data_IF_984736616145
#
_entry.id   IF_984736616145
#
_cell.length_a   1.000
_cell.length_b   1.000
_cell.length_c   1.000
_cell.angle_alpha   90.00
_cell.angle_beta   90.00
_cell.angle_gamma   90.00
#
_symmetry.space_group_name_H-M   'P 1'
#
loop_
_entity.id
_entity.type
_entity.pdbx_description
1 polymer ?
#
# COMPACT_ATOMS: atom_id res chain seq x y z
N UNK A 1 17.37 -54.48 49.27
CA UNK A 1 16.82 -54.18 50.80
C UNK A 1 16.00 -53.44 50.66
N UNK A 2 14.40 -53.90 50.54
CA UNK A 2 13.33 -53.80 51.94
C UNK A 2 13.23 -52.30 52.31
N UNK A 3 11.75 -51.99 51.89
CA UNK A 3 11.26 -51.50 52.62
C UNK A 3 11.03 -50.93 53.97
N UNK A 4 10.31 -49.87 54.20
CA UNK A 4 9.72 -48.92 55.12
C UNK A 4 8.86 -47.91 54.89
N UNK A 5 7.61 -48.78 55.11
CA UNK A 5 6.09 -47.64 55.05
C UNK A 5 6.03 -47.10 56.68
N UNK A 6 4.77 -46.17 56.61
CA UNK A 6 4.07 -46.10 57.40
C UNK A 6 3.55 -44.28 57.44
N UNK A 7 2.21 -44.33 57.30
CA UNK A 7 1.24 -43.77 57.42
C UNK A 7 1.21 -42.61 57.76
N UNK A 8 0.29 -41.30 57.40
CA UNK A 8 -1.16 -40.73 57.73
C UNK A 8 -1.16 -39.68 58.93
N UNK A 9 -1.19 -38.31 58.93
CA UNK A 9 -1.49 -37.90 59.58
C UNK A 9 -2.87 -36.77 58.99
N UNK A 10 -3.53 -37.04 59.25
CA UNK A 10 -5.69 -36.29 58.75
C UNK A 10 -5.17 -34.49 58.62
N UNK A 11 -6.08 -34.28 58.11
CA UNK A 11 -7.32 -33.13 58.76
C UNK A 11 -6.48 -31.88 58.03
N UNK A 12 -7.42 -30.86 57.74
CA UNK A 12 -8.31 -30.79 56.56
C UNK A 12 -8.20 -28.81 55.63
N UNK A 13 -9.04 -29.10 55.09
CA UNK A 13 -9.68 -27.70 54.39
C UNK A 13 -8.92 -26.42 54.10
N UNK A 14 -8.50 -26.34 52.78
CA UNK A 14 -8.83 -24.77 52.56
C UNK A 14 -8.62 -24.42 51.30
N UNK A 15 -9.72 -24.17 50.22
CA UNK A 15 -9.33 -23.45 49.32
C UNK A 15 -9.55 -24.47 47.77
N UNK A 16 -10.63 -24.62 47.26
CA UNK A 16 -11.11 -24.15 45.76
C UNK A 16 -10.46 -23.16 44.89
N UNK A 17 -10.20 -23.13 43.90
CA UNK A 17 -10.20 -22.07 42.90
C UNK A 17 -11.11 -23.29 41.34
N UNK A 18 -12.09 -22.99 41.14
CA UNK A 18 -12.69 -23.24 39.84
C UNK A 18 -11.35 -23.15 38.66
N UNK A 19 -11.07 -24.07 38.14
CA UNK A 19 -11.06 -24.63 36.53
C UNK A 19 -11.64 -23.52 35.67
N UNK A 20 -10.98 -22.50 35.52
CA UNK A 20 -12.02 -21.65 34.38
C UNK A 20 -11.33 -22.50 32.89
N UNK A 21 -12.39 -23.18 32.16
CA UNK A 21 -12.40 -23.79 30.81
C UNK A 21 -12.24 -22.63 29.63
N UNK A 22 -10.58 -22.38 29.70
CA UNK A 22 -10.25 -21.62 28.75
C UNK A 22 -10.24 -22.14 27.53
N UNK A 23 -11.44 -21.53 26.76
CA UNK A 23 -12.20 -21.93 25.17
C UNK A 23 -10.58 -20.99 24.46
N UNK A 24 -9.58 -21.89 23.72
CA UNK A 24 -8.82 -20.89 22.82
C UNK A 24 -10.16 -20.54 21.48
N UNK A 25 -10.35 -19.29 21.02
CA UNK A 25 -10.66 -19.49 19.73
C UNK A 25 -9.78 -19.34 18.87
N UNK A 26 -10.07 -20.07 18.00
CA UNK A 26 -9.74 -21.00 16.58
C UNK A 26 -9.99 -19.49 16.21
N UNK A 27 -8.40 -18.75 16.10
CA UNK A 27 -8.42 -17.31 14.95
C UNK A 27 -8.14 -17.79 13.62
N UNK A 28 -9.07 -18.01 13.31
CA UNK A 28 -9.38 -18.00 11.84
C UNK A 28 -8.51 -16.87 10.70
N UNK A 29 -7.56 -16.86 10.62
CA UNK A 29 -6.72 -15.62 9.86
C UNK A 29 -7.54 -15.64 8.52
N UNK A 30 -8.66 -14.68 8.16
CA UNK A 30 -8.45 -14.55 6.88
C UNK A 30 -7.70 -13.39 6.34
N UNK A 31 -7.00 -14.56 5.17
CA UNK A 31 -6.10 -13.95 4.81
C UNK A 31 -6.43 -13.44 3.12
N UNK A 32 -6.86 -11.47 3.44
CA UNK A 32 -7.58 -10.97 2.26
C UNK A 32 -6.30 -10.74 1.62
N UNK A 33 -5.92 -11.65 0.29
CA UNK A 33 -4.98 -11.08 -0.74
C UNK A 33 -6.02 -10.25 -1.95
N UNK A 34 -5.75 -9.09 -1.77
CA UNK A 34 -5.97 -8.23 -3.15
C UNK A 34 -5.43 -8.62 -4.30
N UNK A 35 -5.92 -9.22 -4.89
CA UNK A 35 -5.15 -9.26 -6.04
C UNK A 35 -5.38 -8.08 -7.00
N UNK A 36 -3.90 -7.33 -7.65
CA UNK A 36 -3.86 -6.20 -8.38
C UNK A 36 -4.91 -6.50 -9.90
N UNK A 37 -5.61 -5.76 -10.12
CA UNK A 37 -5.97 -5.98 -11.57
C UNK A 37 -4.93 -5.07 -12.78
N UNK A 38 -4.36 -5.37 -12.86
CA UNK A 38 -3.44 -5.10 -14.26
C UNK A 38 -4.15 -4.22 -15.62
N UNK A 39 -3.40 -3.50 -15.30
CA UNK A 39 -4.59 -2.26 -16.78
C UNK A 39 -3.88 -3.19 -18.15
N UNK A 40 -4.34 -4.28 -18.74
CA UNK A 40 -3.85 -4.63 -20.12
C UNK A 40 -3.89 -3.40 -21.17
N UNK A 41 -2.61 -3.44 -22.06
CA UNK A 41 -2.75 -2.14 -23.06
C UNK A 41 -3.70 -2.29 -24.22
N UNK A 42 -4.23 -4.19 -24.25
CA UNK A 42 -5.04 -4.20 -25.53
C UNK A 42 -6.91 -4.14 -25.16
N UNK A 43 -7.04 -4.18 -23.84
CA UNK A 43 -8.37 -3.65 -23.48
C UNK A 43 -8.34 -2.09 -23.27
N UNK A 44 -7.86 -1.34 -23.38
CA UNK A 44 -7.82 0.23 -22.69
C UNK A 44 -7.50 0.89 -24.11
N UNK A 45 -8.22 1.79 -24.50
CA UNK A 45 -8.20 2.72 -25.36
C UNK A 45 -7.38 3.77 -25.13
N UNK A 46 -6.68 3.81 -24.14
CA UNK A 46 -5.66 5.03 -23.88
C UNK A 46 -4.15 4.50 -23.61
N UNK A 47 -3.18 5.21 -23.72
CA UNK A 47 -1.75 4.63 -23.70
C UNK A 47 -1.24 4.17 -22.33
N UNK A 48 -1.02 3.23 -22.11
CA UNK A 48 -0.43 2.52 -20.68
C UNK A 48 0.70 2.29 -20.66
N UNK A 49 1.88 2.69 -19.61
CA UNK A 49 3.11 2.25 -19.62
C UNK A 49 3.39 1.95 -18.11
N UNK A 50 4.14 0.65 -17.97
CA UNK A 50 3.78 0.36 -16.84
C UNK A 50 5.69 0.33 -16.35
N UNK A 51 5.53 0.90 -14.85
CA UNK A 51 6.83 1.00 -14.23
C UNK A 51 7.31 -0.22 -13.40
N UNK A 52 7.76 -1.35 -13.09
CA UNK A 52 8.01 -2.37 -12.07
C UNK A 52 8.61 -1.42 -11.45
N UNK A 53 8.61 -2.24 -9.78
CA UNK A 53 8.65 -1.40 -8.43
C UNK A 53 10.44 -1.87 -8.38
N UNK A 54 10.82 -2.93 -9.02
CA UNK A 54 12.42 -3.58 -9.04
C UNK A 54 12.96 -2.43 -9.49
N UNK A 55 12.66 -2.04 -10.69
CA UNK A 55 13.22 -0.50 -11.50
C UNK A 55 13.24 -0.17 -10.72
N UNK A 56 12.42 0.71 -10.25
CA UNK A 56 12.65 1.91 -9.28
C UNK A 56 12.94 1.67 -8.40
N UNK A 57 13.68 0.54 -7.31
CA UNK A 57 14.34 0.30 -6.35
C UNK A 57 15.88 0.88 -6.57
N UNK A 58 15.90 0.23 -8.09
CA UNK A 58 17.31 -0.02 -8.72
C UNK A 58 18.03 1.39 -9.37
N UNK A 59 16.92 1.96 -9.80
CA UNK A 59 16.93 2.92 -10.97
C UNK A 59 17.69 4.61 -9.52
N UNK A 60 17.32 4.16 -8.47
CA UNK A 60 17.39 5.68 -7.84
C UNK A 60 17.62 5.85 -6.02
N UNK A 61 17.69 6.34 -5.59
CA UNK A 61 17.80 6.20 -3.83
C UNK A 61 16.39 6.10 -3.11
N UNK A 62 15.60 6.49 -3.83
CA UNK A 62 13.99 6.10 -3.61
C UNK A 62 13.67 7.08 -2.72
N UNK A 63 13.84 8.41 -2.85
CA UNK A 63 13.34 9.32 -2.17
C UNK A 63 12.50 10.09 -2.63
N UNK A 64 12.26 10.00 -4.32
CA UNK A 64 11.39 10.90 -4.88
C UNK A 64 10.41 10.20 -6.04
N UNK A 65 9.19 10.12 -5.52
CA UNK A 65 8.57 9.72 -7.48
C UNK A 65 9.11 10.39 -8.75
N UNK A 66 9.54 11.64 -8.64
CA UNK A 66 10.47 12.01 -9.77
C UNK A 66 12.12 11.64 -10.46
N UNK A 67 12.61 10.54 -9.57
CA UNK A 67 13.54 9.94 -9.65
C UNK A 67 13.19 8.27 -10.66
N UNK A 68 12.24 7.64 -10.40
CA UNK A 68 12.17 6.40 -11.25
C UNK A 68 10.78 7.11 -12.20
N UNK A 69 9.97 7.64 -12.15
CA UNK A 69 8.81 7.93 -13.20
C UNK A 69 9.87 8.86 -14.21
N UNK A 70 10.43 9.16 -14.47
CA UNK A 70 11.07 10.56 -15.40
C UNK A 70 11.37 9.33 -17.06
N UNK A 71 11.67 8.22 -16.46
CA UNK A 71 11.26 7.53 -17.76
C UNK A 71 9.98 7.32 -18.76
N UNK A 72 8.94 7.48 -18.54
CA UNK A 72 7.67 7.63 -18.63
C UNK A 72 6.91 8.71 -19.96
N UNK A 73 7.15 8.26 -20.86
CA UNK A 73 6.53 9.55 -21.98
C UNK A 73 5.67 9.93 -21.70
N UNK A 74 5.83 11.79 -21.56
CA UNK A 74 4.72 12.82 -21.26
C UNK A 74 4.16 12.46 -19.94
N UNK A 75 4.64 12.14 -19.34
CA UNK A 75 5.12 12.35 -17.82
C UNK A 75 5.60 13.17 -17.28
N UNK A 76 5.54 14.11 -16.92
CA UNK A 76 6.54 15.09 -16.01
C UNK A 76 6.14 15.42 -14.53
N UNK A 77 7.72 14.68 -14.20
CA UNK A 77 7.51 15.18 -12.19
C UNK A 77 8.18 16.14 -11.71
N UNK A 78 8.19 17.04 -11.57
CA UNK A 78 8.98 18.22 -10.89
C UNK A 78 8.97 18.15 -9.38
N UNK A 79 10.60 18.17 -9.17
CA UNK A 79 10.45 18.06 -7.91
C UNK A 79 11.31 19.36 -7.11
N UNK A 80 10.78 20.12 -6.91
CA UNK A 80 11.17 21.42 -6.23
C UNK A 80 12.23 21.66 -5.03
N UNK A 81 12.76 20.41 -4.60
CA UNK A 81 13.15 20.06 -3.00
C UNK A 81 12.51 21.01 -1.33
N UNK A 82 11.04 21.01 -1.83
CA UNK A 82 10.52 21.65 -0.95
C UNK A 82 9.72 20.05 -0.18
N UNK A 83 9.86 19.13 0.62
CA UNK A 83 9.35 18.04 1.27
C UNK A 83 8.55 18.50 2.33
N UNK A 84 7.93 19.52 2.51
CA UNK A 84 6.59 19.67 3.16
C UNK A 84 5.56 20.15 1.89
N UNK A 85 6.21 19.74 0.80
CA UNK A 85 4.68 19.71 -0.29
C UNK A 85 4.93 19.08 -1.69
N UNK A 86 3.93 18.67 -2.16
CA UNK A 86 4.45 17.61 -2.76
C UNK A 86 4.65 17.93 -4.34
N UNK A 87 5.09 16.49 -4.58
CA UNK A 87 5.88 16.90 -6.56
C UNK A 87 4.67 17.36 -7.40
N UNK A 88 5.13 17.48 -7.72
CA UNK A 88 4.05 18.58 -8.61
C UNK A 88 4.32 17.23 -9.63
N UNK A 89 3.15 17.07 -10.66
CA UNK A 89 2.80 15.62 -11.59
C UNK A 89 2.15 16.19 -12.19
N UNK A 90 2.60 16.43 -13.81
CA UNK A 90 1.68 16.38 -15.08
C UNK A 90 1.84 15.52 -16.08
N UNK A 91 0.84 15.18 -16.75
CA UNK A 91 0.54 14.31 -17.98
C UNK A 91 -0.03 14.65 -19.25
N UNK A 92 0.79 14.87 -20.35
CA UNK A 92 0.37 15.88 -21.48
C UNK A 92 0.32 17.09 -21.12
N UNK A 93 0.28 17.45 -20.14
CA UNK A 93 0.26 19.04 -19.61
C UNK A 93 -1.21 19.31 -18.55
N UNK A 94 -1.97 18.28 -18.56
CA UNK A 94 -2.61 18.13 -17.62
C UNK A 94 -1.99 18.17 -16.03
N UNK A 95 -2.40 18.89 -15.03
CA UNK A 95 -1.86 19.27 -13.62
C UNK A 95 -0.63 20.31 -14.17
N UNK A 96 -0.29 20.31 -14.96
CA UNK A 96 1.21 21.40 -15.21
C UNK A 96 0.74 23.53 -14.92
N UNK A 97 -0.46 22.93 -14.73
CA UNK A 97 -1.25 24.66 -13.71
C UNK A 97 -0.99 24.16 -12.35
N UNK A 98 -0.55 23.11 -11.36
CA UNK A 98 -0.26 23.32 -10.32
C UNK A 98 1.31 23.66 -9.95
N UNK A 99 1.40 24.46 -8.93
CA UNK A 99 2.80 24.76 -8.78
C UNK A 99 3.19 23.50 -7.62
N UNK A 100 2.75 23.13 -7.33
CA UNK A 100 3.11 22.25 -6.09
C UNK A 100 1.41 21.02 -6.16
N UNK A 101 1.94 19.50 -5.99
CA UNK A 101 1.12 18.60 -5.54
C UNK A 101 -0.05 18.04 -7.50
N UNK A 102 -0.88 17.51 -7.08
CA UNK A 102 -1.24 16.71 -8.47
C UNK A 102 -2.98 17.17 -8.59
N UNK A 103 -3.22 17.83 -9.72
CA UNK A 103 -4.22 18.80 -9.74
C UNK A 103 -4.74 18.37 -11.32
N UNK A 104 -5.94 17.73 -11.29
CA UNK A 104 -6.74 17.46 -12.57
C UNK A 104 -6.27 15.87 -13.01
N UNK A 105 -5.56 14.93 -12.14
CA UNK A 105 -5.14 13.66 -12.42
C UNK A 105 -6.04 12.86 -11.28
N UNK A 106 -5.89 11.75 -11.70
CA UNK A 106 -6.80 10.86 -10.47
C UNK A 106 -5.71 9.55 -10.25
N UNK A 107 -4.94 9.94 -8.83
CA UNK A 107 -4.59 8.11 -8.48
C UNK A 107 -5.24 7.62 -7.98
N UNK A 108 -4.65 6.68 -8.24
CA UNK A 108 -5.51 5.08 -7.24
C UNK A 108 -3.86 4.56 -6.41
N UNK A 109 -4.14 3.81 -5.28
CA UNK A 109 -3.12 3.10 -4.69
C UNK A 109 -4.42 1.71 -4.10
N UNK A 110 -4.01 0.90 -4.51
CA UNK A 110 -4.59 -0.30 -4.62
C UNK A 110 -5.83 -0.22 -4.64
N UNK A 111 -6.49 -0.12 -5.99
CA UNK A 111 -7.91 0.61 -6.10
C UNK A 111 -8.55 1.32 -5.38
N UNK A 112 -7.82 2.38 -4.22
CA UNK A 112 -8.46 3.35 -3.71
C UNK A 112 -7.61 4.50 -3.75
N UNK A 113 -8.96 5.69 -4.88
CA UNK A 113 -8.38 7.06 -4.84
C UNK A 113 -7.87 7.44 -4.16
N UNK A 114 -6.43 7.89 -4.56
CA UNK A 114 -5.54 9.09 -3.28
C UNK A 114 -5.74 10.50 -3.14
N UNK A 115 -6.86 10.63 -4.59
CA UNK A 115 -6.78 11.77 -4.75
C UNK A 115 -8.55 12.56 -3.96
N UNK A 116 -8.68 13.89 -4.03
CA UNK A 116 -9.69 14.00 -3.23
C UNK A 116 -10.99 14.43 -4.07
N UNK A 117 -12.47 14.43 -3.79
CA UNK A 117 -12.86 14.67 -5.02
C UNK A 117 -13.17 16.36 -6.15
N UNK A 118 -12.22 17.08 -5.14
CA UNK A 118 -11.99 18.70 -6.03
C UNK A 118 -10.46 18.12 -6.89
N UNK A 119 -10.60 16.85 -7.36
CA UNK A 119 -9.22 16.48 -8.01
C UNK A 119 -8.14 17.12 -7.78
N UNK A 120 -7.54 17.73 -6.54
CA UNK A 120 -6.30 17.13 -5.91
C UNK A 120 -6.04 15.77 -5.24
N UNK A 121 -4.56 15.60 -5.77
CA UNK A 121 -3.90 14.70 -5.25
C UNK A 121 -2.64 14.42 -4.24
N UNK A 122 -2.63 13.81 -3.54
CA UNK A 122 -0.95 14.35 -2.89
C UNK A 122 -0.34 12.69 -2.87
N UNK A 123 1.13 12.86 -3.42
CA UNK A 123 1.80 12.06 -3.55
C UNK A 123 2.42 11.36 -2.51
N UNK A 124 3.00 11.79 -1.79
CA UNK A 124 3.58 11.97 -0.83
C UNK A 124 3.62 11.23 0.15
N UNK A 125 2.31 10.24 0.15
CA UNK A 125 1.69 9.31 0.87
C UNK A 125 1.88 8.01 0.20
N UNK A 126 2.60 8.10 -0.74
CA UNK A 126 3.06 6.35 -1.71
C UNK A 126 4.43 6.10 -1.46
N UNK A 127 4.91 5.10 -0.96
CA UNK A 127 5.87 4.78 -0.09
C UNK A 127 6.99 3.65 -1.47
N UNK A 128 7.60 4.13 -2.22
CA UNK A 128 8.67 3.74 -3.52
C UNK A 128 8.79 2.51 -2.83
N UNK A 129 9.31 1.93 -1.41
CA UNK A 129 9.50 0.90 -1.02
C UNK A 129 8.77 -0.69 -1.06
N UNK A 130 7.19 -0.16 -0.86
CA UNK A 130 6.18 -0.94 -0.91
C UNK A 130 5.18 -1.09 -1.82
N UNK A 131 6.02 -0.35 -3.21
CA UNK A 131 5.11 -0.23 -4.36
C UNK A 131 5.83 -1.56 -5.05
N UNK A 132 4.74 -2.31 -5.91
CA UNK A 132 5.21 -3.11 -6.57
C UNK A 132 5.33 -3.21 -8.51
N UNK A 133 4.17 -2.08 -8.46
CA UNK A 133 3.86 -1.72 -10.17
C UNK A 133 3.55 -0.53 -9.96
N UNK A 134 3.66 0.47 -10.66
CA UNK A 134 2.88 1.70 -11.11
C UNK A 134 2.91 1.58 -12.65
N UNK A 135 1.22 1.85 -12.90
CA UNK A 135 0.36 2.11 -14.00
C UNK A 135 -0.21 3.58 -14.24
N UNK A 136 0.62 3.90 -15.85
CA UNK A 136 0.44 5.37 -16.11
C UNK A 136 -0.29 5.34 -17.13
N UNK A 137 -1.54 5.68 -16.93
CA UNK A 137 -2.85 5.65 -18.24
C UNK A 137 -2.35 7.27 -18.43
N UNK A 138 -2.24 7.00 -20.02
CA UNK A 138 -2.21 8.74 -20.93
C UNK A 138 -3.32 8.56 -21.71
N UNK A 139 -4.09 9.17 -21.22
CA UNK A 139 -5.64 9.56 -22.20
C UNK A 139 -6.66 10.12 -22.09
N UNK A 140 -7.60 10.32 -22.42
CA UNK A 140 -8.81 10.47 -22.27
C UNK A 140 -9.73 9.49 -21.91
N UNK A 141 -9.36 9.00 -20.53
CA UNK A 141 -10.50 8.13 -19.57
C UNK A 141 -11.81 8.50 -19.86
N UNK A 142 -12.83 8.05 -20.00
CA UNK A 142 -14.23 8.11 -20.04
C UNK A 142 -14.73 7.57 -19.17
N UNK A 143 -14.03 6.04 -19.18
CA UNK A 143 -14.69 4.74 -17.82
C UNK A 143 -13.48 4.68 -16.88
N UNK A 144 -14.23 4.44 -15.59
CA UNK A 144 -13.38 4.34 -14.45
C UNK A 144 -12.73 2.75 -14.69
N UNK A 145 -11.40 2.70 -14.29
CA UNK A 145 -10.26 1.37 -14.37
C UNK A 145 -11.28 0.62 -13.38
N UNK A 146 -11.56 -0.56 -13.69
CA UNK A 146 -12.54 -1.32 -12.33
C UNK A 146 -11.40 -2.08 -11.29
#
# INVERSE_FOLDING_TARGET
MKILSVRHVALPALLLPLIAAAQAADEQTMVVTAAPTTVSELDTPAAVSVVNGDEMRQAAPRVNLSESLGAVPGLQVQNRQNYAQDLQLSIRGFGSRSTYGVRGLRIYVDGIPATMPDGQGQTSNIDIGSVDTIEVLRGPLLCPVR
#
